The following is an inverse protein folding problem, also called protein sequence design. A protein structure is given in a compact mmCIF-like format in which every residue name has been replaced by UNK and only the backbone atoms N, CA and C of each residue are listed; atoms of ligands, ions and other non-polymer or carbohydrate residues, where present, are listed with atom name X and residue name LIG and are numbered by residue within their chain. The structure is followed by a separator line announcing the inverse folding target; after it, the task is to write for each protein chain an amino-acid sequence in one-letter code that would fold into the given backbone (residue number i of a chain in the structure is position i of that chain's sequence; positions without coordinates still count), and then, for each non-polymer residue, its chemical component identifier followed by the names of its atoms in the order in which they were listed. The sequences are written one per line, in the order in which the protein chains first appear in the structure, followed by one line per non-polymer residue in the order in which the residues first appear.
data_IF_294294632443
#
_entry.id   IF_294294632443
#
_cell.length_a   1.000
_cell.length_b   1.000
_cell.length_c   1.000
_cell.angle_alpha   90.00
_cell.angle_beta   90.00
_cell.angle_gamma   90.00
#
_symmetry.space_group_name_H-M   'P 1'
#
loop_
_entity.id
_entity.type
_entity.pdbx_description
1 polymer ?
#
# COMPACT_ATOMS: atom_id res chain seq x y z
N UNK A 1 16.80 -26.79 3.98
CA UNK A 1 15.72 -25.90 3.77
C UNK A 1 16.58 -24.29 3.36
N UNK A 2 16.03 -23.42 1.82
CA UNK A 2 16.80 -22.75 1.88
C UNK A 2 16.53 -21.26 2.54
N UNK A 3 17.68 -20.47 2.73
CA UNK A 3 17.32 -19.48 3.61
C UNK A 3 16.55 -18.78 3.20
N UNK A 4 16.00 -17.74 4.01
CA UNK A 4 14.77 -16.66 3.38
C UNK A 4 15.60 -16.05 2.63
N UNK A 5 15.42 -15.69 1.39
CA UNK A 5 15.61 -14.19 0.34
C UNK A 5 15.81 -13.01 1.31
N UNK A 6 17.14 -11.92 1.54
CA UNK A 6 17.54 -11.05 1.99
C UNK A 6 16.37 -10.03 2.04
N UNK A 7 16.74 -8.75 2.63
CA UNK A 7 15.89 -8.02 2.82
C UNK A 7 16.56 -7.14 1.34
N UNK A 8 15.82 -6.20 1.11
CA UNK A 8 15.77 -5.37 -0.32
C UNK A 8 16.98 -4.73 0.39
N UNK A 9 18.11 -4.22 -0.87
CA UNK A 9 19.36 -3.52 -0.87
C UNK A 9 19.36 -2.21 -0.35
N UNK A 10 18.03 -1.68 -0.36
CA UNK A 10 17.53 0.13 -0.14
C UNK A 10 16.84 -0.19 1.46
N UNK A 11 16.59 -1.19 1.95
CA UNK A 11 15.64 -0.96 2.97
C UNK A 11 16.09 -0.83 3.79
N UNK A 12 17.23 -0.56 4.82
CA UNK A 12 17.92 -0.19 5.91
C UNK A 12 18.11 1.38 5.95
N UNK A 13 18.78 1.80 4.45
CA UNK A 13 19.16 3.05 4.38
C UNK A 13 17.58 3.86 4.44
N UNK A 14 16.68 3.43 3.60
CA UNK A 14 15.33 3.72 3.73
C UNK A 14 14.40 4.35 4.85
N UNK A 15 14.40 3.56 5.99
CA UNK A 15 14.13 3.52 7.23
C UNK A 15 14.85 4.43 7.77
N UNK A 16 16.83 4.13 7.81
CA UNK A 16 16.90 5.10 8.55
C UNK A 16 16.49 6.37 7.96
N UNK A 17 16.50 6.83 6.88
CA UNK A 17 16.08 8.21 6.48
C UNK A 17 14.87 8.15 6.96
N UNK A 18 13.86 7.97 7.11
CA UNK A 18 12.18 7.88 7.22
C UNK A 18 12.27 8.24 9.28
N UNK A 19 13.71 7.91 9.59
CA UNK A 19 13.50 7.84 11.00
C UNK A 19 13.95 9.07 11.83
N UNK A 20 15.18 9.64 10.56
CA UNK A 20 15.66 10.89 10.46
C UNK A 20 14.76 12.32 10.49
N UNK A 21 13.55 12.06 9.58
CA UNK A 21 12.69 12.80 9.43
C UNK A 21 12.00 13.08 10.77
N UNK A 22 11.29 14.26 10.98
CA UNK A 22 10.45 15.14 11.91
C UNK A 22 8.86 14.26 11.99
N UNK A 23 8.55 14.48 10.77
CA UNK A 23 7.28 13.33 10.71
C UNK A 23 7.66 12.41 9.43
N UNK A 24 7.11 11.14 9.01
CA UNK A 24 7.38 10.59 8.30
C UNK A 24 6.53 10.54 7.10
N UNK A 25 6.04 11.90 6.51
CA UNK A 25 5.48 12.26 6.02
C UNK A 25 5.76 11.67 4.31
N UNK A 26 4.81 11.77 2.90
CA UNK A 26 5.57 11.17 2.03
C UNK A 26 4.42 11.90 1.16
N UNK A 27 4.12 12.40 0.12
CA UNK A 27 3.03 12.66 -1.06
C UNK A 27 3.23 11.48 -2.34
N UNK A 28 1.88 10.99 -1.84
CA UNK A 28 1.00 9.68 -2.57
C UNK A 28 0.51 10.07 -3.51
N UNK A 29 0.94 9.65 -4.84
CA UNK A 29 0.26 10.25 -6.59
C UNK A 29 -0.71 8.63 -6.92
N UNK A 30 -1.78 9.23 -7.22
CA UNK A 30 -2.25 8.15 -8.04
C UNK A 30 -3.09 8.94 -9.55
N UNK A 31 -3.93 7.57 -9.76
CA UNK A 31 -4.63 8.23 -11.21
C UNK A 31 -6.26 8.01 -10.72
N UNK A 32 -6.97 9.05 -11.01
CA UNK A 32 -8.27 9.12 -11.12
C UNK A 32 -8.86 9.29 -12.67
N UNK A 33 -9.76 7.68 -12.75
CA UNK A 33 -10.52 8.03 -14.30
C UNK A 33 -11.44 8.77 -14.86
N UNK A 34 -11.46 9.48 -15.62
CA UNK A 34 -12.59 10.61 -15.74
C UNK A 34 -13.26 9.88 -15.78
N UNK A 35 -15.19 10.30 -14.93
CA UNK A 35 -16.33 9.65 -15.53
C UNK A 35 -16.85 10.10 -16.50
N UNK A 36 -17.84 9.53 -17.30
CA UNK A 36 -18.54 9.98 -18.72
C UNK A 36 -19.00 11.49 -18.42
N UNK A 37 -19.19 11.89 -17.34
CA UNK A 37 -19.95 13.21 -17.19
C UNK A 37 -19.54 14.16 -17.75
N UNK A 38 -18.03 14.03 -17.10
CA UNK A 38 -16.67 14.82 -17.69
C UNK A 38 -16.61 14.63 -19.18
N UNK A 39 -17.60 13.68 -19.75
CA UNK A 39 -16.72 13.86 -21.27
C UNK A 39 -18.13 14.80 -22.06
N UNK A 40 -19.11 14.93 -21.41
CA UNK A 40 -20.07 15.72 -22.40
C UNK A 40 -20.21 16.75 -23.22
N UNK A 41 -19.14 17.59 -23.18
CA UNK A 41 -18.23 18.90 -23.30
C UNK A 41 -17.97 18.89 -24.95
N UNK A 42 -17.21 17.35 -25.41
CA UNK A 42 -16.25 16.89 -26.17
C UNK A 42 -16.78 16.66 -27.75
N UNK A 43 -16.56 16.77 -28.47
CA UNK A 43 -16.80 16.73 -30.02
C UNK A 43 -16.18 14.89 -29.84
N UNK A 44 -16.63 14.23 -31.36
CA UNK A 44 -15.96 12.65 -30.89
C UNK A 44 -15.38 12.82 -31.91
N UNK A 45 -13.94 13.17 -31.88
CA UNK A 45 -12.97 12.69 -32.54
C UNK A 45 -11.41 12.49 -31.93
N UNK A 46 -11.40 11.03 -32.52
CA UNK A 46 -9.83 10.55 -32.00
C UNK A 46 -9.85 9.82 -30.24
N UNK A 47 -10.11 8.69 -30.76
CA UNK A 47 -9.74 7.69 -29.75
C UNK A 47 -10.17 7.13 -28.29
N UNK A 48 -11.20 6.52 -28.12
CA UNK A 48 -11.90 5.87 -26.74
C UNK A 48 -10.67 5.53 -25.57
N UNK A 49 -9.54 6.14 -25.41
CA UNK A 49 -8.83 5.94 -24.20
C UNK A 49 -9.52 6.57 -23.01
N UNK A 50 -9.67 5.76 -21.85
CA UNK A 50 -10.16 6.56 -20.82
C UNK A 50 -9.31 7.73 -20.53
N UNK A 51 -9.89 8.75 -20.14
CA UNK A 51 -8.83 9.75 -19.49
C UNK A 51 -8.22 9.45 -18.21
N UNK A 52 -7.36 9.92 -17.47
CA UNK A 52 -6.34 9.76 -16.40
C UNK A 52 -6.08 10.86 -15.86
N UNK A 53 -6.09 11.57 -14.71
CA UNK A 53 -6.03 12.38 -14.45
C UNK A 53 -5.52 12.01 -13.25
N UNK A 54 -4.12 13.18 -12.65
CA UNK A 54 -3.00 12.69 -11.80
C UNK A 54 -3.72 13.29 -10.32
N UNK A 55 -3.31 12.76 -9.55
CA UNK A 55 -3.84 12.95 -8.30
C UNK A 55 -2.63 13.26 -6.99
N UNK A 56 -2.29 14.04 -6.37
CA UNK A 56 -1.19 14.27 -5.31
C UNK A 56 -2.45 14.42 -3.73
N UNK A 57 -1.62 13.87 -2.90
CA UNK A 57 -1.51 14.30 -1.20
C UNK A 57 -0.84 13.63 -0.54
N UNK A 58 -0.53 14.49 0.87
CA UNK A 58 0.15 13.96 2.38
C UNK A 58 -0.22 13.16 2.89
N UNK A 59 0.48 11.61 2.64
CA UNK A 59 -0.03 10.87 4.02
C UNK A 59 1.11 10.89 4.89
N UNK A 60 1.18 9.90 5.57
CA UNK A 60 1.95 9.90 6.69
C UNK A 60 2.64 8.05 6.67
N UNK A 61 3.52 7.69 6.53
CA UNK A 61 4.48 6.56 6.57
C UNK A 61 4.17 5.89 8.35
N UNK A 62 3.30 4.66 8.07
CA UNK A 62 3.07 4.23 9.54
C UNK A 62 3.98 3.18 9.71
N UNK A 63 5.75 2.73 9.42
CA UNK A 63 6.61 2.06 8.79
C UNK A 63 6.11 0.99 7.63
N UNK A 64 6.64 -0.69 7.92
CA UNK A 64 7.11 -1.36 7.08
C UNK A 64 5.70 -2.24 7.74
N UNK A 65 5.16 -2.99 6.73
CA UNK A 65 4.38 -4.04 7.15
C UNK A 65 4.81 -5.27 7.74
N UNK A 66 4.34 -6.03 8.73
CA UNK A 66 4.97 -6.65 10.01
C UNK A 66 5.76 -6.68 10.75
N UNK A 67 6.62 -5.39 10.55
CA UNK A 67 7.46 -4.28 11.41
C UNK A 67 7.41 -3.52 12.07
N UNK A 68 6.08 -3.37 12.46
CA UNK A 68 5.43 -2.33 13.52
C UNK A 68 6.34 -2.57 14.91
N UNK A 69 6.95 -1.63 15.03
CA UNK A 69 7.51 -1.20 16.53
C UNK A 69 6.64 -1.04 17.92
N UNK A 70 6.80 -2.11 18.91
CA UNK A 70 6.40 -2.19 20.39
C UNK A 70 6.10 -0.50 20.69
N UNK A 71 5.07 -0.03 20.90
CA UNK A 71 4.37 1.09 21.31
C UNK A 71 3.81 1.00 22.53
N UNK A 72 4.62 1.43 24.03
CA UNK A 72 4.14 1.13 25.24
C UNK A 72 2.83 1.81 25.08
N UNK A 73 2.00 2.63 24.38
CA UNK A 73 0.78 3.34 24.68
C UNK A 73 -0.03 2.74 23.88
N UNK A 74 0.05 1.62 23.02
CA UNK A 74 -0.62 0.42 21.92
C UNK A 74 -1.02 -0.56 23.13
N UNK A 75 -2.53 -0.65 23.31
CA UNK A 75 -2.76 -1.60 24.40
C UNK A 75 -3.46 -3.29 23.55
N UNK A 76 -3.13 -2.67 21.74
CA UNK A 76 -3.88 -3.72 20.86
C UNK A 76 -2.93 -5.23 20.81
N UNK A 77 -3.30 -6.35 20.97
CA UNK A 77 -2.50 -7.20 20.83
C UNK A 77 -1.73 -7.36 19.61
N UNK A 78 -0.07 -7.17 19.57
CA UNK A 78 0.37 -7.46 19.06
C UNK A 78 1.06 -8.61 18.13
N UNK A 79 1.02 -8.96 17.01
CA UNK A 79 1.91 -9.96 16.10
C UNK A 79 3.34 -11.00 16.65
N UNK A 80 3.59 -11.64 16.75
CA UNK A 80 4.82 -12.65 17.65
C UNK A 80 5.63 -11.57 16.71
N UNK A 81 6.79 -10.61 17.43
CA UNK A 81 8.08 -10.23 17.40
C UNK A 81 9.19 -11.30 16.49
N UNK A 82 9.44 -10.83 14.95
CA UNK A 82 10.49 -11.54 14.37
C UNK A 82 9.68 -12.88 13.99
N UNK A 83 8.61 -13.28 13.12
CA UNK A 83 8.22 -14.10 12.56
C UNK A 83 8.11 -14.18 11.24
N UNK A 84 7.63 -12.99 10.75
CA UNK A 84 8.06 -12.17 9.41
C UNK A 84 8.30 -10.90 9.16
N UNK A 85 8.84 -10.69 8.02
CA UNK A 85 9.17 -8.79 7.94
C UNK A 85 9.23 -8.87 6.52
N UNK A 86 8.50 -7.50 5.94
CA UNK A 86 8.57 -7.35 4.77
C UNK A 86 9.07 -5.76 4.00
N UNK A 87 9.14 -5.66 3.27
CA UNK A 87 9.81 -4.78 2.62
C UNK A 87 8.32 -3.74 2.39
N UNK A 88 7.14 -3.92 2.79
CA UNK A 88 6.54 -3.39 1.96
C UNK A 88 5.78 -1.91 2.87
N UNK A 89 5.40 -0.92 2.63
CA UNK A 89 5.28 0.22 2.86
C UNK A 89 3.98 0.85 3.77
N UNK A 90 3.80 1.26 4.44
CA UNK A 90 2.28 1.11 5.47
C UNK A 90 1.53 2.41 5.60
N UNK A 91 0.45 2.83 5.17
CA UNK A 91 0.15 4.26 5.54
C UNK A 91 -1.61 4.07 6.05
N UNK A 92 -2.33 4.54 6.63
CA UNK A 92 -3.49 4.86 7.12
C UNK A 92 -4.32 5.62 6.42
N UNK A 93 -5.36 5.23 6.48
CA UNK A 93 -6.64 6.36 5.43
C UNK A 93 -8.37 6.09 5.74
N UNK A 94 -8.69 7.10 5.63
CA UNK A 94 -10.91 6.78 5.81
C UNK A 94 -10.99 6.02 4.66
N UNK A 95 -12.14 5.18 4.80
CA UNK A 95 -12.49 4.05 3.51
C UNK A 95 -13.54 5.33 2.56
N UNK A 96 -13.90 6.28 3.12
CA UNK A 96 -15.02 7.62 2.56
C UNK A 96 -13.80 8.85 2.21
N UNK A 97 -12.63 8.74 1.85
CA UNK A 97 -11.52 9.29 1.59
C UNK A 97 -11.62 9.36 -0.03
N UNK A 98 -11.54 10.15 -1.21
CA UNK A 98 -11.31 9.92 -2.46
C UNK A 98 -10.68 9.39 -3.01
N UNK A 99 -9.48 9.03 -1.94
CA UNK A 99 -8.40 8.70 -2.97
C UNK A 99 -8.91 6.59 -2.97
N UNK A 100 -9.97 6.45 -2.04
CA UNK A 100 -10.49 5.05 -1.91
C UNK A 100 -11.09 4.57 -3.45
N UNK A 101 -11.25 5.56 -4.07
CA UNK A 101 -11.94 5.00 -5.56
C UNK A 101 -10.72 4.93 -6.54
N UNK A 102 -9.65 5.63 -6.31
CA UNK A 102 -8.38 5.50 -7.17
C UNK A 102 -7.32 4.31 -6.50
N UNK A 103 -7.32 4.10 -5.26
CA UNK A 103 -6.67 2.67 -5.19
C UNK A 103 -7.16 1.41 -5.96
N UNK A 104 -8.71 1.31 -6.12
CA UNK A 104 -8.92 0.26 -7.28
C UNK A 104 -8.63 0.16 -8.26
N UNK A 105 -8.25 -1.00 -9.24
CA UNK A 105 -7.66 -1.45 -10.08
C UNK A 105 -9.61 -1.17 -11.66
N UNK A 106 -9.49 -0.06 -11.48
CA UNK A 106 -10.89 0.33 -12.38
C UNK A 106 -10.60 0.97 -13.83
N UNK A 107 -9.31 1.36 -13.89
CA UNK A 107 -8.60 1.79 -14.73
C UNK A 107 -7.07 2.62 -14.98
N UNK A 108 -6.34 1.36 -15.38
CA UNK A 108 -5.43 1.39 -16.08
C UNK A 108 -5.57 0.53 -17.42
N UNK A 109 -6.09 0.93 -18.30
CA UNK A 109 -6.24 -0.29 -19.58
C UNK A 109 -4.65 0.05 -20.22
N UNK A 110 -4.47 -1.31 -19.83
CA UNK A 110 -3.15 -2.02 -19.87
C UNK A 110 -2.10 -2.30 -21.15
N UNK A 111 -2.81 -1.30 -22.37
CA UNK A 111 -2.28 -1.30 -23.65
C UNK A 111 -1.79 0.12 -23.56
N UNK A 112 -1.65 0.71 -23.01
CA UNK A 112 -0.47 1.79 -22.46
C UNK A 112 0.59 1.29 -22.03
N UNK A 113 0.89 -0.04 -21.77
CA UNK A 113 2.22 -0.72 -21.38
C UNK A 113 2.74 -1.55 -22.64
N UNK A 114 2.05 -2.54 -23.34
CA UNK A 114 2.14 -2.57 -24.46
C UNK A 114 2.94 -1.55 -25.43
N UNK A 115 2.49 -0.15 -25.55
CA UNK A 115 3.42 0.48 -26.75
C UNK A 115 4.70 1.26 -25.74
N UNK A 116 5.45 0.91 -24.65
CA UNK A 116 6.68 0.97 -23.68
C UNK A 116 7.53 0.14 -24.13
N UNK A 117 7.43 -0.72 -24.31
CA UNK A 117 8.35 -2.03 -24.98
C UNK A 117 9.32 -2.01 -26.02
N UNK A 118 9.80 -0.80 -26.76
CA UNK A 118 9.83 -1.16 -27.68
C UNK A 118 11.87 -0.25 -27.70
N UNK A 119 11.74 0.48 -26.70
CA UNK A 119 12.85 0.79 -26.37
C UNK A 119 13.82 0.08 -25.39
N UNK A 120 15.25 -0.50 -26.53
CA UNK A 120 16.37 -1.29 -26.07
C UNK A 120 17.13 -0.21 -25.51
N UNK A 121 16.88 1.02 -24.92
CA UNK A 121 18.01 1.86 -23.98
C UNK A 121 16.99 2.23 -22.68
N UNK A 122 15.77 2.22 -22.65
CA UNK A 122 15.16 2.28 -21.13
C UNK A 122 15.63 1.58 -20.00
N UNK A 123 16.83 2.09 -18.71
CA UNK A 123 16.84 1.18 -17.91
C UNK A 123 15.68 0.81 -16.86
N UNK A 124 14.34 1.08 -17.13
CA UNK A 124 13.17 0.58 -16.51
C UNK A 124 12.28 0.37 -17.56
N UNK A 125 11.88 -1.16 -16.77
CA UNK A 125 11.36 -2.68 -17.26
C UNK A 125 11.30 -3.15 -18.83
N UNK A 126 11.43 -4.61 -18.28
CA UNK A 126 10.77 -5.67 -19.46
C UNK A 126 11.11 -6.98 -18.74
N UNK A 127 10.63 -7.96 -18.41
CA UNK A 127 9.89 -8.91 -18.84
C UNK A 127 8.97 -9.78 -17.53
N UNK A 128 10.02 -9.62 -16.39
CA UNK A 128 9.51 -10.60 -14.95
C UNK A 128 8.40 -10.25 -14.57
N UNK A 129 8.00 -8.54 -14.22
CA UNK A 129 6.61 -8.25 -13.75
C UNK A 129 5.26 -8.55 -14.89
N UNK A 130 5.47 -8.92 -15.82
CA UNK A 130 4.46 -9.35 -16.90
C UNK A 130 4.13 -10.65 -16.47
N UNK A 131 5.08 -11.81 -16.83
CA UNK A 131 4.99 -13.48 -16.53
C UNK A 131 4.52 -13.35 -15.55
N UNK A 132 4.80 -12.81 -14.32
CA UNK A 132 4.24 -13.84 -12.94
C UNK A 132 3.19 -12.79 -13.00
N UNK A 133 2.49 -11.80 -13.69
CA UNK A 133 1.17 -11.32 -13.86
C UNK A 133 0.47 -12.12 -14.95
N UNK A 134 0.88 -12.33 -16.07
CA UNK A 134 -0.16 -12.96 -16.60
C UNK A 134 -0.32 -14.47 -16.73
N UNK A 135 0.63 -15.13 -15.58
CA UNK A 135 0.30 -16.24 -14.91
C UNK A 135 -0.60 -16.23 -13.79
N UNK A 136 -0.57 -15.37 -13.19
CA UNK A 136 -1.90 -14.67 -11.93
C UNK A 136 -3.20 -14.50 -12.71
N UNK A 137 -3.11 -13.83 -13.94
CA UNK A 137 -4.46 -13.62 -14.47
C UNK A 137 -4.65 -14.99 -15.48
N UNK A 138 -4.01 -15.63 -15.78
CA UNK A 138 -4.44 -17.03 -16.14
C UNK A 138 -5.45 -17.86 -15.34
N UNK A 139 -4.42 -17.95 -13.82
CA UNK A 139 -5.16 -18.56 -12.79
C UNK A 139 -6.46 -17.73 -12.56
N UNK A 140 -6.93 -16.99 -12.94
CA UNK A 140 -8.05 -16.40 -12.79
C UNK A 140 -9.14 -16.43 -13.61
N UNK A 141 -8.99 -16.46 -14.75
CA UNK A 141 -9.76 -16.92 -16.21
C UNK A 141 -9.98 -18.35 -16.07
N UNK A 142 -9.46 -19.04 -15.61
CA UNK A 142 -10.25 -20.73 -14.73
C UNK A 142 -10.95 -21.19 -14.23
N UNK A 143 -11.21 -19.87 -13.28
CA UNK A 143 -12.41 -19.88 -12.37
C UNK A 143 -13.40 -20.06 -13.12
N UNK A 144 -14.68 -21.39 -13.19
CA UNK A 144 -15.83 -20.88 -13.81
C UNK A 144 -16.61 -20.31 -12.44
N UNK A 145 -16.99 -19.20 -12.62
CA UNK A 145 -17.79 -18.17 -11.81
C UNK A 145 -19.37 -19.21 -11.49
N UNK A 146 -19.13 -19.85 -10.15
CA UNK A 146 -20.46 -19.89 -9.07
C UNK A 146 -21.32 -18.36 -9.03
N UNK A 147 -22.52 -18.37 -8.86
CA UNK A 147 -23.62 -17.07 -9.01
C UNK A 147 -23.21 -16.61 -7.53
N UNK A 148 -22.38 -15.93 -7.33
CA UNK A 148 -22.17 -14.87 -6.46
C UNK A 148 -22.30 -13.84 -6.21
N UNK A 149 -23.48 -13.24 -5.58
CA UNK A 149 -24.42 -11.40 -5.75
C UNK A 149 -22.87 -10.52 -5.74
N UNK A 150 -23.19 -9.95 -7.27
CA UNK A 150 -22.28 -8.74 -7.40
C UNK A 150 -22.56 -7.60 -6.58
N UNK A 151 -21.84 -7.55 -5.98
CA UNK A 151 -21.64 -6.43 -4.21
C UNK A 151 -21.35 -5.12 -5.77
N UNK A 152 -22.12 -4.08 -5.12
CA UNK A 152 -21.79 -2.77 -5.94
C UNK A 152 -21.05 -2.34 -5.50
N UNK A 153 -20.34 -1.55 -5.99
CA UNK A 153 -18.78 -0.32 -6.05
C UNK A 153 -18.48 -0.01 -5.44
N UNK A 154 -19.92 0.81 -4.34
CA UNK A 154 -19.99 1.16 -2.37
C UNK A 154 -19.50 -0.16 -1.97
N UNK A 155 -19.63 -0.64 -2.23
CA UNK A 155 -19.76 -1.90 -0.96
C UNK A 155 -17.91 -2.70 -1.35
N UNK A 156 -17.94 -3.04 -2.70
CA UNK A 156 -16.40 -3.46 -2.47
C UNK A 156 -15.45 -2.54 -2.17
N UNK A 157 -15.69 -1.23 -2.00
CA UNK A 157 -14.54 -0.17 -1.56
C UNK A 157 -14.89 -0.11 0.03
N UNK A 158 -15.63 -0.46 0.27
CA UNK A 158 -15.52 -0.56 1.90
C UNK A 158 -14.81 -2.04 2.62
N UNK A 159 -14.51 -2.99 1.56
CA UNK A 159 -13.86 -4.24 1.54
C UNK A 159 -12.43 -4.06 1.97
N UNK A 160 -11.55 -5.08 1.76
CA UNK A 160 -10.32 -5.27 1.48
C UNK A 160 -10.15 -5.43 -0.09
N UNK A 161 -9.06 -5.33 -0.69
CA UNK A 161 -8.84 -5.34 -2.11
C UNK A 161 -7.55 -4.09 -2.59
N UNK A 162 -8.23 -3.41 -3.38
CA UNK A 162 -7.21 -2.38 -4.02
C UNK A 162 -6.84 -3.36 -5.37
N UNK A 163 -5.09 -2.61 -5.50
CA UNK A 163 -4.15 -3.01 -6.52
C UNK A 163 -3.75 -2.14 -7.42
N UNK A 164 -3.91 -0.65 -7.66
CA UNK A 164 -3.82 0.11 -8.20
C UNK A 164 -2.44 0.56 -8.22
N UNK A 165 -2.10 1.32 -9.24
CA UNK A 165 -0.80 1.71 -9.35
C UNK A 165 -0.14 2.92 -8.88
N UNK A 166 0.51 2.93 -7.71
CA UNK A 166 0.71 4.67 -7.08
C UNK A 166 2.12 5.12 -7.32
N UNK A 167 2.49 5.74 -7.26
CA UNK A 167 4.30 6.87 -6.56
C UNK A 167 3.84 7.28 -5.52
N UNK A 168 4.85 6.87 -4.77
CA UNK A 168 4.93 7.58 -3.30
C UNK A 168 6.39 8.19 -3.17
N UNK A 169 6.32 9.74 -2.74
CA UNK A 169 7.81 10.52 -2.86
C UNK A 169 7.70 11.12 -1.71
N UNK A 170 9.24 11.12 -0.91
CA UNK A 170 9.60 11.10 0.10
C UNK A 170 10.65 12.20 0.44
N UNK A 171 10.39 13.43 1.20
CA UNK A 171 12.06 14.26 1.04
C UNK A 171 12.91 13.76 2.30
N UNK A 172 13.69 13.18 2.84
CA UNK A 172 14.67 12.98 4.13
C UNK A 172 15.49 14.48 3.87
N UNK A 173 15.03 15.44 4.44
CA UNK A 173 15.63 16.91 4.74
C UNK A 173 16.48 17.08 4.97
N UNK A 174 16.80 16.31 6.23
CA UNK A 174 18.50 16.02 6.93
C UNK A 174 19.33 15.20 6.01
N UNK A 175 19.47 14.40 5.90
CA UNK A 175 20.20 13.25 4.10
C UNK A 175 20.30 14.26 3.38
N UNK A 176 19.45 15.11 2.70
CA UNK A 176 19.53 15.62 1.79
C UNK A 176 18.62 14.61 0.74
N UNK A 177 18.22 13.48 0.43
CA UNK A 177 17.61 12.33 -0.26
C UNK A 177 16.61 12.43 -0.42
N UNK A 178 15.89 12.53 -1.44
CA UNK A 178 14.60 12.09 -2.22
C UNK A 178 14.40 10.78 -2.51
N UNK A 179 13.48 9.72 -2.10
CA UNK A 179 12.98 8.40 -2.46
C UNK A 179 11.60 8.76 -3.65
N UNK A 180 11.82 7.97 -4.30
CA UNK A 180 10.60 7.59 -5.19
C UNK A 180 10.29 6.26 -5.69
N UNK A 181 9.17 5.89 -4.56
CA UNK A 181 8.64 4.41 -4.79
C UNK A 181 7.82 4.22 -5.66
N UNK A 182 7.64 3.23 -6.33
CA UNK A 182 6.67 2.98 -7.63
C UNK A 182 6.09 1.74 -7.05
N UNK A 183 5.10 1.33 -7.19
CA UNK A 183 4.15 -0.18 -7.09
C UNK A 183 2.85 0.10 -7.21
N UNK A 184 2.44 -0.60 -6.42
CA UNK A 184 0.65 -1.18 -6.32
C UNK A 184 0.29 -0.87 -4.90
N UNK A 185 -1.04 -0.32 -4.85
CA UNK A 185 -1.55 -0.38 -3.07
C UNK A 185 -2.80 -1.10 -2.93
N UNK A 186 -2.79 -1.73 -1.68
CA UNK A 186 -3.59 -2.61 -1.26
C UNK A 186 -4.32 -2.17 0.42
N UNK A 187 -5.23 -2.13 0.02
CA UNK A 187 -6.71 -1.91 0.80
C UNK A 187 -6.88 -3.22 1.75
N UNK A 188 -6.77 -2.94 3.10
CA UNK A 188 -7.12 -3.77 3.97
C UNK A 188 -8.03 -3.63 4.98
N UNK A 189 -9.32 -3.76 4.76
CA UNK A 189 -9.99 -3.77 5.84
C UNK A 189 -10.47 -4.75 6.99
N UNK A 190 -11.61 -4.86 7.84
CA UNK A 190 -11.62 -5.93 8.64
C UNK A 190 -12.33 -7.13 8.29
N UNK A 191 -12.45 -6.93 7.05
CA UNK A 191 -13.04 -8.74 6.13
C UNK A 191 -11.63 -8.89 5.59
N UNK A 192 -10.70 -8.90 6.05
CA UNK A 192 -9.03 -9.45 5.25
C UNK A 192 -8.88 -10.77 4.90
N UNK A 193 -9.34 -11.22 6.43
CA UNK A 193 -9.60 -12.82 6.62
C UNK A 193 -10.47 -14.04 6.14
N UNK A 194 -11.99 -12.79 6.11
CA UNK A 194 -13.11 -13.82 5.75
C UNK A 194 -13.65 -13.36 4.79
N UNK A 195 -12.91 -12.53 3.56
CA UNK A 195 -13.60 -12.42 2.81
C UNK A 195 -12.88 -12.58 1.27
N UNK A 196 -13.29 -13.53 0.13
CA UNK A 196 -12.46 -14.00 -0.63
C UNK A 196 -11.23 -13.12 -1.62
N UNK A 197 -12.19 -11.69 -1.79
CA UNK A 197 -10.66 -10.51 -2.02
C UNK A 197 -10.10 -10.40 -0.86
N UNK A 198 -9.98 -10.20 0.33
CA UNK A 198 -9.34 -10.24 1.14
C UNK A 198 -8.37 -11.31 1.11
N UNK A 199 -8.65 -12.67 1.48
CA UNK A 199 -7.60 -13.58 1.30
C UNK A 199 -6.78 -13.53 -0.25
N UNK A 200 -6.93 -13.33 -1.04
CA UNK A 200 -6.66 -12.83 -2.29
C UNK A 200 -5.39 -11.73 -2.03
N UNK A 201 -5.54 -10.67 -1.67
CA UNK A 201 -4.85 -9.98 -0.73
C UNK A 201 -3.65 -10.71 -0.12
N UNK A 202 -4.30 -11.45 1.15
CA UNK A 202 -3.20 -11.92 1.72
C UNK A 202 -2.10 -12.45 1.23
N UNK A 203 -2.81 -13.51 0.64
CA UNK A 203 -1.72 -14.66 -0.54
C UNK A 203 -0.84 -13.71 -1.26
N UNK A 204 -0.76 -12.56 -1.69
CA UNK A 204 -0.16 -11.43 -2.90
C UNK A 204 0.71 -11.10 -1.67
N UNK A 205 0.29 -10.57 -0.29
CA UNK A 205 0.93 -10.07 0.59
C UNK A 205 2.30 -11.00 1.10
N UNK A 206 1.68 -12.13 1.88
CA UNK A 206 2.34 -13.09 1.99
C UNK A 206 3.83 -13.18 1.03
N UNK A 207 3.49 -13.18 0.04
CA UNK A 207 4.41 -13.82 -1.22
C UNK A 207 5.37 -12.89 -1.33
N UNK A 208 5.33 -11.52 -0.67
CA UNK A 208 6.55 -10.62 -0.42
C UNK A 208 6.66 -10.34 0.50
N UNK A 209 6.15 -11.37 1.79
CA UNK A 209 6.90 -11.46 3.09
C UNK A 209 7.92 -12.44 2.82
N UNK A 210 8.92 -11.80 3.69
CA UNK A 210 9.99 -13.22 4.48
C UNK A 210 9.85 -13.54 5.87
N UNK A 211 9.86 -14.74 6.20
CA UNK A 211 10.04 -15.76 7.28
C UNK A 211 11.52 -15.65 8.04
N UNK A 212 11.04 -15.40 9.29
CA UNK A 212 12.47 -15.19 9.52
C UNK A 212 13.18 -16.19 10.24
N UNK A 213 11.88 -17.04 11.17
CA UNK A 213 12.27 -17.89 12.05
C UNK A 213 11.86 -19.44 11.79
N UNK A 214 12.70 -20.39 11.31
CA UNK A 214 12.77 -21.74 11.65
C UNK A 214 12.06 -22.12 13.11
N UNK A 215 11.34 -22.21 13.89
CA UNK A 215 10.66 -22.73 14.90
C UNK A 215 11.17 -23.90 15.53
N UNK A 216 12.74 -24.13 15.72
CA UNK A 216 13.57 -24.74 16.27
C UNK A 216 14.51 -23.80 17.57
N UNK A 217 14.22 -24.14 18.71
CA UNK A 217 14.84 -23.43 19.66
C UNK A 217 14.13 -22.32 20.50
N UNK A 218 12.84 -22.49 21.49
CA UNK A 218 12.97 -21.71 22.51
C UNK A 218 12.29 -22.66 23.33
N UNK A 219 12.99 -22.89 23.98
CA UNK A 219 12.73 -24.32 25.22
C UNK A 219 11.17 -23.90 26.21
N UNK A 220 10.11 -24.88 25.83
CA UNK A 220 9.20 -24.94 27.52
C UNK A 220 8.21 -23.39 27.16
N UNK A 221 7.09 -24.52 26.67
CA UNK A 221 5.97 -24.40 26.74
C UNK A 221 5.19 -23.35 26.33
N UNK A 222 3.96 -23.50 25.51
CA UNK A 222 2.48 -22.86 25.08
C UNK A 222 2.24 -22.03 23.82
N UNK A 223 1.77 -23.03 22.88
CA UNK A 223 0.88 -22.45 22.00
C UNK A 223 1.82 -21.86 20.92
N UNK A 224 2.22 -22.30 19.99
CA UNK A 224 3.08 -21.22 18.57
C UNK A 224 2.26 -20.68 18.13
N UNK A 225 2.20 -19.28 18.43
CA UNK A 225 1.07 -17.78 18.39
C UNK A 225 1.32 -17.96 16.99
N UNK A 226 0.11 -17.93 16.26
CA UNK A 226 0.22 -17.76 14.93
C UNK A 226 -0.12 -16.34 14.29
N UNK A 227 0.47 -15.66 13.51
CA UNK A 227 0.39 -14.17 12.84
C UNK A 227 -0.36 -13.84 12.21
N UNK A 228 -1.35 -13.16 12.03
CA UNK A 228 -2.90 -12.54 11.59
C UNK A 228 -2.80 -11.34 10.91
N UNK A 229 -3.25 -11.21 10.03
CA UNK A 229 -3.51 -9.85 9.30
C UNK A 229 -4.36 -9.18 9.82
N UNK A 230 -5.66 -9.24 10.47
CA UNK A 230 -6.45 -8.70 11.25
C UNK A 230 -6.16 -8.27 12.41
N UNK A 231 -5.19 -9.23 13.02
CA UNK A 231 -3.66 -8.58 14.53
C UNK A 231 -3.28 -7.18 14.00
N UNK A 232 -2.40 -7.68 13.08
CA UNK A 232 -1.53 -6.07 12.36
C UNK A 232 -2.30 -5.38 11.93
N UNK A 233 -3.55 -5.38 11.47
CA UNK A 233 -4.35 -4.26 11.21
C UNK A 233 -5.17 -3.49 12.69
N UNK A 234 -5.28 -4.10 13.28
CA UNK A 234 -5.70 -3.53 14.66
C UNK A 234 -4.76 -2.83 15.44
N UNK A 235 -3.54 -3.57 15.60
CA UNK A 235 -1.92 -3.38 15.96
C UNK A 235 -1.85 -1.55 15.49
N UNK A 236 -2.17 -1.51 14.20
CA UNK A 236 -2.10 -0.10 13.40
C UNK A 236 -2.92 0.85 14.24
N UNK A 237 -4.11 0.45 14.34
CA UNK A 237 -5.15 1.62 14.80
C UNK A 237 -4.91 1.53 16.18
N UNK A 238 -4.24 0.81 17.00
CA UNK A 238 -4.04 0.89 18.22
C UNK A 238 -3.10 1.49 18.71
N UNK A 239 -2.09 1.66 17.37
CA UNK A 239 -0.85 2.91 17.71
C UNK A 239 -0.80 3.94 17.26
N UNK A 240 -2.34 4.07 16.62
CA UNK A 240 -2.48 5.72 16.60
C UNK A 240 -3.12 6.94 17.98
N UNK A 241 -2.54 8.04 18.15
CA UNK A 241 -3.41 8.94 19.19
C UNK A 241 -5.11 8.42 19.46
N UNK A 242 -5.44 8.57 20.44
CA UNK A 242 -7.23 8.42 21.06
C UNK A 242 -7.98 9.40 19.68
N UNK A 243 -7.25 10.72 19.56
CA UNK A 243 -7.80 11.94 19.02
C UNK A 243 -7.49 11.65 17.43
N UNK A 244 -6.50 10.74 17.05
CA UNK A 244 -6.15 10.50 15.50
C UNK A 244 -7.20 9.33 15.17
N UNK A 245 -7.81 8.45 16.39
CA UNK A 245 -8.52 7.43 16.26
C UNK A 245 -10.03 7.93 15.83
N UNK A 246 -9.96 8.61 16.73
CA UNK A 246 -11.68 9.66 16.86
C UNK A 246 -11.65 10.48 15.43
N UNK A 247 -11.22 11.00 15.09
CA UNK A 247 -10.96 11.21 13.17
C UNK A 247 -11.60 10.38 12.45
N UNK A 248 -11.88 8.77 12.36
CA UNK A 248 -12.72 7.82 11.66
C UNK A 248 -13.75 8.41 12.09
N UNK A 249 -14.49 8.65 12.71
CA UNK A 249 -15.90 9.05 13.46
C UNK A 249 -16.22 10.83 12.76
N UNK A 250 -15.23 11.97 12.42
CA UNK A 250 -15.56 13.00 11.51
C UNK A 250 -16.59 12.73 10.83
N UNK A 251 -17.33 13.59 10.33
CA UNK A 251 -18.42 13.65 9.24
C UNK A 251 -17.83 13.72 7.71
N UNK A 252 -18.43 12.77 6.51
CA UNK A 252 -17.57 12.13 5.44
C UNK A 252 -16.29 13.77 5.07
N UNK A 253 -15.40 12.97 4.71
CA UNK A 253 -14.47 14.00 3.99
C UNK A 253 -15.35 14.59 2.82
N UNK A 254 -14.73 15.52 2.49
CA UNK A 254 -15.10 16.08 1.49
C UNK A 254 -16.53 17.34 0.89
N UNK A 255 -17.34 16.31 2.15
CA UNK A 255 -18.66 17.36 2.41
C UNK A 255 -18.88 18.65 2.82
N UNK A 256 -19.49 19.37 2.21
CA UNK A 256 -19.43 21.01 2.13
C UNK A 256 -20.20 21.00 4.20
N UNK A 257 -19.57 21.96 4.57
CA UNK A 257 -19.52 22.26 6.23
C UNK A 257 -20.85 23.08 6.50
N UNK A 258 -21.78 23.40 5.87
CA UNK A 258 -23.29 23.66 5.32
C UNK A 258 -24.33 22.61 5.57
N UNK A 259 -24.14 21.70 5.33
CA UNK A 259 -24.86 20.86 5.32
C UNK A 259 -24.59 19.70 6.63
N UNK A 260 -25.69 19.65 6.99
CA UNK A 260 -25.84 18.83 8.12
C UNK A 260 -24.94 17.68 8.48
N UNK A 261 -25.14 16.96 9.49
CA UNK A 261 -23.93 16.15 9.74
C UNK A 261 -24.81 14.83 9.69
N UNK A 262 -24.48 14.25 8.50
CA UNK A 262 -25.80 12.54 8.75
C UNK A 262 -25.00 11.81 8.91
N UNK A 263 -25.23 10.32 9.92
CA UNK A 263 -24.59 9.80 10.67
C UNK A 263 -24.72 9.80 11.86
N UNK A 264 -24.93 8.45 12.65
CA UNK A 264 -24.97 8.58 13.99
C UNK A 264 -23.70 8.64 14.50
N UNK A 265 -23.23 9.08 15.91
CA UNK A 265 -21.71 9.27 16.33
C UNK A 265 -20.82 9.93 15.43
N UNK A 266 -20.96 10.49 14.26
CA UNK A 266 -20.54 11.20 13.91
C UNK A 266 -20.39 12.77 14.25
N UNK A 267 -18.95 13.43 14.75
CA UNK A 267 -18.66 14.77 15.39
C UNK A 267 -17.42 14.91 15.43
N UNK A 268 -16.89 16.18 15.01
CA UNK A 268 -15.12 16.35 15.19
C UNK A 268 -14.80 16.47 16.87
N UNK A 269 -13.63 16.28 16.93
CA UNK A 269 -12.78 16.64 17.98
C UNK A 269 -13.11 15.17 18.92
N UNK A 270 -13.71 13.76 18.40
CA UNK A 270 -13.44 12.65 19.61
C UNK A 270 -12.52 12.46 19.75
N UNK A 271 -12.52 11.76 21.12
CA UNK A 271 -11.18 10.32 21.16
C UNK A 271 -11.64 8.88 21.95
N UNK A 272 -11.29 8.49 20.83
CA UNK A 272 -11.45 7.23 20.50
C UNK A 272 -10.59 6.30 21.34
N UNK A 273 -10.87 5.34 22.37
CA UNK A 273 -10.11 4.25 23.28
C UNK A 273 -10.24 2.92 23.11
N UNK A 274 -11.25 2.77 22.84
CA UNK A 274 -11.61 1.23 22.13
C UNK A 274 -11.08 0.76 21.22
N UNK A 275 -10.59 -0.21 20.96
CA UNK A 275 -10.28 -0.50 20.00
C UNK A 275 -10.95 -1.33 18.66
N UNK A 276 -11.81 -1.57 19.52
CA UNK A 276 -13.46 -2.42 18.56
C UNK A 276 -14.77 -1.42 18.68
N UNK A 277 -14.47 0.24 18.43
CA UNK A 277 -15.52 1.11 18.12
C UNK A 277 -15.64 0.99 16.87
N UNK A 278 -17.01 0.86 16.77
CA UNK A 278 -17.62 -0.01 15.42
C UNK A 278 -17.35 1.03 14.57
N UNK A 279 -18.01 2.86 14.93
CA UNK A 279 -17.66 3.86 14.08
C UNK A 279 -16.65 4.02 13.16
N UNK A 280 -15.31 4.49 13.92
CA UNK A 280 -14.04 4.29 13.59
C UNK A 280 -13.50 3.06 13.32
N UNK A 281 -13.99 1.55 13.13
CA UNK A 281 -13.65 0.64 12.75
C UNK A 281 -14.20 0.26 11.20
N UNK A 282 -15.33 1.07 11.28
CA UNK A 282 -16.10 1.02 9.66
C UNK A 282 -15.41 2.14 9.01
N UNK A 283 -14.75 2.71 9.11
CA UNK A 283 -14.01 3.79 8.74
C UNK A 283 -12.41 3.50 8.04
N UNK A 284 -11.77 3.33 9.55
CA UNK A 284 -10.09 2.81 9.17
C UNK A 284 -10.00 1.55 8.41
N UNK A 285 -9.21 2.03 7.64
CA UNK A 285 -7.98 1.23 6.51
C UNK A 285 -6.82 1.35 6.51
N UNK A 286 -5.91 0.23 6.68
CA UNK A 286 -4.49 0.28 5.96
C UNK A 286 -4.38 -0.06 5.28
N UNK A 287 -3.58 0.89 4.66
CA UNK A 287 -2.92 0.50 3.01
C UNK A 287 -1.44 0.08 2.96
N UNK A 288 -1.30 -1.19 2.29
CA UNK A 288 -0.13 -1.26 1.89
C UNK A 288 0.77 -1.26 0.50
N UNK A 289 1.66 -0.72 0.26
CA UNK A 289 2.49 -0.32 -0.62
C UNK A 289 3.18 -1.20 -1.00
N UNK A 290 2.94 -2.40 -2.57
CA UNK A 290 4.08 -2.95 -2.27
C UNK A 290 5.02 -2.76 -3.29
N UNK A 291 6.18 -2.37 -2.97
CA UNK A 291 6.78 -1.58 -4.14
C UNK A 291 7.61 -2.61 -5.25
N UNK A 292 7.20 -1.85 -6.34
CA UNK A 292 8.52 -2.78 -7.87
C UNK A 292 9.16 -2.14 -8.38
N UNK A 293 9.33 -0.62 -7.56
CA UNK A 293 10.85 -0.08 -7.87
C UNK A 293 10.91 0.81 -7.04
N UNK A 294 12.32 1.61 -6.80
CA UNK A 294 13.09 2.29 -5.96
C UNK A 294 13.44 3.69 -7.09
N UNK A 295 13.29 5.18 -6.89
CA UNK A 295 14.41 5.84 -7.71
C UNK A 295 14.88 6.76 -6.08
N UNK A 296 16.28 6.60 -5.53
CA UNK A 296 17.03 7.18 -4.85
C UNK A 296 17.75 8.29 -4.86
N UNK A 297 17.07 9.75 -5.71
CA UNK A 297 18.23 10.72 -5.72
C UNK A 297 18.49 11.13 -4.51
N UNK A 298 20.16 11.35 -4.57
CA UNK A 298 21.09 11.58 -3.47
C UNK A 298 21.57 13.12 -3.61
N UNK A 299 21.52 14.35 -3.17
CA UNK A 299 21.03 15.45 -3.06
C UNK A 299 22.38 16.37 -2.10
N UNK A 300 22.60 15.42 -1.10
CA UNK A 300 23.34 15.88 0.06
C UNK A 300 24.73 16.36 0.05
N UNK A 301 25.23 16.12 -1.75
CA UNK A 301 26.27 17.01 -1.87
C UNK A 301 26.17 17.27 -3.45
N UNK A 302 25.59 18.85 -3.91
CA UNK A 302 25.38 19.62 -4.63
C UNK A 302 26.45 19.60 -5.67
N UNK A 303 27.86 18.94 -5.72
CA UNK A 303 28.60 19.40 -6.90
C UNK A 303 29.19 17.49 -7.43
N UNK A 304 28.51 16.86 -6.25
CA UNK A 304 28.60 15.21 -7.02
C UNK A 304 26.87 14.27 -6.43
N UNK A 305 26.05 15.19 -6.74
CA UNK A 305 24.58 14.17 -7.05
C UNK A 305 24.55 12.68 -7.15
N UNK A 306 24.19 11.63 -6.94
CA UNK A 306 24.10 10.60 -6.99
C UNK A 306 22.66 10.02 -6.81
N UNK A 307 22.60 9.00 -8.01
CA UNK A 307 21.13 8.19 -8.25
C UNK A 307 21.19 7.24 -8.85
N UNK A 308 20.59 5.95 -7.89
CA UNK A 308 20.25 4.93 -7.90
C UNK A 308 18.61 4.26 -8.67
N UNK A 309 18.81 3.48 -9.37
CA UNK A 309 17.26 2.87 -9.39
C UNK A 309 17.41 1.43 -9.02
N UNK A 310 16.16 1.10 -8.16
CA UNK A 310 15.92 -0.64 -7.98
C UNK A 310 15.09 -1.01 -8.36
N UNK A 311 15.26 -2.06 -9.06
CA UNK A 311 13.78 -2.89 -9.26
C UNK A 311 14.13 -3.93 -9.20
N UNK A 312 12.60 -4.44 -8.69
CA UNK A 312 12.02 -5.30 -8.03
C UNK A 312 11.81 -6.70 -9.77
N UNK A 313 12.85 -7.48 -9.65
CA UNK A 313 13.01 -8.74 -10.58
C UNK A 313 12.26 -10.17 -10.22
N UNK A 314 11.93 -10.02 -9.12
CA UNK A 314 11.19 -11.56 -8.87
C UNK A 314 12.57 -12.55 -8.95
N UNK A 315 11.79 -13.97 -8.72
CA UNK A 315 12.25 -15.08 -9.39
C UNK A 315 13.35 -15.67 -8.15
N UNK A 316 13.44 -17.40 -8.54
CA UNK A 316 14.39 -17.98 -7.19
C UNK A 316 15.66 -17.47 -7.50
N UNK A 317 16.14 -16.64 -6.44
CA UNK A 317 17.78 -16.44 -6.46
C UNK A 317 17.94 -16.19 -4.86
N UNK A 318 19.36 -15.74 -4.72
CA UNK A 318 19.62 -14.27 -3.57
C UNK A 318 18.91 -13.40 -3.30
N UNK A 319 18.87 -12.83 -4.67
CA UNK A 319 18.40 -11.31 -4.84
C UNK A 319 17.35 -11.21 -5.89
N UNK A 320 16.29 -10.55 -4.55
CA UNK A 320 15.04 -10.10 -5.70
C UNK A 320 15.09 -8.69 -6.47
N UNK A 321 15.93 -8.09 -5.83
CA UNK A 321 15.74 -6.91 -6.62
C UNK A 321 17.75 -6.64 -7.66
N UNK A 322 17.22 -5.82 -8.27
CA UNK A 322 18.42 -4.88 -9.24
C UNK A 322 18.45 -3.93 -8.62
N UNK A 323 19.78 -3.61 -8.93
CA UNK A 323 20.59 -1.97 -8.68
C UNK A 323 21.21 -1.49 -9.48
N UNK A 324 20.70 -0.32 -10.07
CA UNK A 324 21.97 0.45 -11.14
C UNK A 324 22.22 2.05 -10.53
N UNK A 325 23.24 2.24 -10.56
CA UNK A 325 23.69 3.78 -10.25
C UNK A 325 23.60 4.36 -11.83
N UNK A 326 22.46 5.60 -12.03
CA UNK A 326 22.41 6.33 -12.86
C UNK A 326 22.73 7.61 -12.87
N UNK A 327 22.78 8.94 -14.02
CA UNK A 327 22.93 10.23 -13.88
C UNK A 327 21.56 10.98 -12.86
N UNK A 328 22.32 11.81 -12.17
CA UNK A 328 21.04 12.39 -11.66
C UNK A 328 19.60 12.95 -12.19
#
# INVERSE_FOLDING_TARGET
MSSPPPAAPWRNLFVSHLESMESPEFTLSTLRRASAANARDRRPSVLAAPLYFPRARTCICRGLWADLAVNPKNDAPLNPSGLWESDLLTFTTDARMEKMEELWESGIDLDLRVGRGTDPSSPTTGKVGEELWEEGLARMKGKTTTEEAVKSTKEKLKGSGGGATVEAVFWAGKPGVQWRVRGRAYVLAPDIESSPEGREVVALLKSRMRRLASSADVHGTKEKKEWSFAREITAHFGNLSPAMRGSFRNPPPGRPVSLPVEGEGLALGQKVTDLEDPVARANFRVVVIVPDGLDQADLSDPEHPRRWIYTYVGGRGRNEWETVEVWP
#
